data_IF_744197398568
#
_entry.id   IF_744197398568
#
_cell.length_a   1.000
_cell.length_b   1.000
_cell.length_c   1.000
_cell.angle_alpha   90.00
_cell.angle_beta   90.00
_cell.angle_gamma   90.00
#
_symmetry.space_group_name_H-M   'P 1'
#
loop_
_entity.id
_entity.type
_entity.pdbx_description
1 polymer ?
#
# COMPACT_ATOMS: atom_id res chain seq x y z
N UNK A 1 24.93 1.63 21.33
CA UNK A 1 23.78 1.65 20.97
C UNK A 1 23.12 2.47 20.23
N UNK A 2 24.25 3.63 19.75
CA UNK A 2 24.05 5.02 18.70
C UNK A 2 24.33 4.40 17.60
N UNK A 3 25.02 3.43 17.01
CA UNK A 3 25.53 2.98 15.65
C UNK A 3 24.28 1.97 15.44
N UNK A 4 23.71 1.17 16.70
CA UNK A 4 22.22 0.37 16.05
C UNK A 4 21.15 1.69 15.51
N UNK A 5 20.77 2.38 16.62
CA UNK A 5 19.97 3.55 15.84
C UNK A 5 19.91 4.15 14.91
N UNK A 6 20.75 4.56 14.45
CA UNK A 6 21.33 5.19 13.00
C UNK A 6 21.03 4.24 11.75
N UNK A 7 22.17 2.88 12.45
CA UNK A 7 20.87 1.71 11.36
C UNK A 7 19.86 1.13 10.99
N UNK A 8 19.41 1.78 11.70
CA UNK A 8 17.32 1.31 12.02
C UNK A 8 17.04 2.62 11.26
N UNK A 9 17.36 3.27 11.56
CA UNK A 9 17.10 5.05 10.80
C UNK A 9 17.29 5.13 9.58
N UNK A 10 18.48 4.57 8.98
CA UNK A 10 18.68 4.50 8.00
C UNK A 10 17.49 3.57 6.79
N UNK A 11 17.49 2.33 7.63
CA UNK A 11 16.89 1.23 7.05
C UNK A 11 15.39 2.13 6.79
N UNK A 12 14.65 2.74 7.46
CA UNK A 12 13.26 3.25 7.62
C UNK A 12 13.29 4.63 6.66
N UNK A 13 14.44 4.80 6.14
CA UNK A 13 14.50 6.45 5.42
C UNK A 13 14.57 5.61 3.86
N UNK A 14 15.36 4.27 3.50
CA UNK A 14 15.58 3.69 2.09
C UNK A 14 14.13 3.57 1.97
N UNK A 15 13.49 2.50 3.14
CA UNK A 15 12.13 2.20 2.90
C UNK A 15 11.66 3.22 2.37
N UNK A 16 11.17 4.45 3.00
CA UNK A 16 10.04 5.39 2.87
C UNK A 16 10.22 6.09 1.24
N UNK A 17 11.63 6.05 0.97
CA UNK A 17 12.01 6.42 -0.66
C UNK A 17 11.17 5.40 -1.87
N UNK A 18 11.58 3.97 -0.89
CA UNK A 18 10.88 2.97 -2.45
C UNK A 18 9.45 3.10 -2.14
N UNK A 19 9.02 3.12 -1.01
CA UNK A 19 7.64 3.17 -0.68
C UNK A 19 7.26 4.95 -1.35
N UNK A 20 7.56 5.68 -1.64
CA UNK A 20 7.15 6.98 -2.36
C UNK A 20 6.84 6.29 -3.55
N UNK A 21 7.99 6.10 -3.97
CA UNK A 21 8.40 5.85 -5.82
C UNK A 21 7.45 4.76 -6.42
N UNK A 22 7.02 3.60 -5.24
CA UNK A 22 5.97 2.97 -5.72
C UNK A 22 4.87 3.67 -5.47
N UNK A 23 4.30 4.91 -4.66
CA UNK A 23 2.73 5.46 -4.55
C UNK A 23 2.74 6.21 -5.93
N UNK A 24 3.78 6.82 -6.27
CA UNK A 24 3.51 8.50 -6.96
C UNK A 24 3.40 7.50 -8.96
N UNK A 25 3.90 6.16 -8.90
CA UNK A 25 3.66 5.98 -10.06
C UNK A 25 2.11 5.14 -10.18
N UNK A 26 1.63 5.04 -9.12
CA UNK A 26 0.00 4.54 -9.30
C UNK A 26 -0.95 5.82 -9.64
N UNK A 27 -2.00 5.35 -10.34
CA UNK A 27 -2.91 5.97 -10.62
C UNK A 27 -4.33 6.21 -9.25
N UNK A 28 -4.96 6.90 -9.77
CA UNK A 28 -6.21 7.42 -8.27
C UNK A 28 -6.74 6.41 -7.86
N UNK A 29 -7.16 5.64 -8.94
CA UNK A 29 -7.87 4.10 -8.63
C UNK A 29 -7.46 3.99 -7.43
N UNK A 30 -5.78 3.08 -7.74
CA UNK A 30 -5.15 2.13 -7.20
C UNK A 30 -4.48 2.99 -5.85
N UNK A 31 -4.53 4.39 -5.76
CA UNK A 31 -4.46 4.67 -4.23
C UNK A 31 -6.00 5.31 -3.55
N UNK A 32 -6.65 4.47 -3.94
CA UNK A 32 -7.76 4.66 -3.18
C UNK A 32 -8.19 3.46 -2.46
N UNK A 33 -8.18 2.24 -3.76
CA UNK A 33 -8.04 1.06 -2.91
C UNK A 33 -6.81 0.31 -2.05
N UNK A 34 -5.19 0.82 -2.25
CA UNK A 34 -4.86 0.50 -1.45
C UNK A 34 -5.18 1.17 -0.02
N UNK A 35 -5.44 3.14 0.22
CA UNK A 35 -5.74 3.20 1.30
C UNK A 35 -6.86 2.91 2.10
N UNK A 36 -8.12 2.43 1.37
CA UNK A 36 -9.23 1.02 2.05
C UNK A 36 -8.45 0.09 2.84
N UNK A 37 -7.37 -0.57 1.74
CA UNK A 37 -7.17 -2.30 2.47
C UNK A 37 -6.25 -1.50 3.75
N UNK A 38 -5.42 -0.56 3.25
CA UNK A 38 -4.68 0.18 4.79
C UNK A 38 -5.31 -0.11 5.54
N UNK A 39 -6.62 1.26 6.01
CA UNK A 39 -7.36 1.54 6.75
C UNK A 39 -8.67 0.46 7.45
N UNK A 40 -8.95 -0.54 6.70
CA UNK A 40 -9.39 -2.11 6.72
C UNK A 40 -10.94 -1.10 6.57
N UNK A 41 -10.83 -0.13 5.54
CA UNK A 41 -12.62 0.51 4.98
C UNK A 41 -12.70 -0.53 4.18
N UNK A 42 -14.02 -1.07 4.27
CA UNK A 42 -14.83 -1.77 3.15
C UNK A 42 -14.87 -0.94 1.73
N UNK A 43 -13.82 -1.63 0.46
CA UNK A 43 -13.98 -1.21 -1.05
C UNK A 43 -15.41 -1.07 -1.64
N UNK A 44 -16.11 -1.61 -1.26
CA UNK A 44 -17.70 -0.96 -1.42
C UNK A 44 -18.02 0.46 -1.05
N UNK A 45 -17.35 0.73 0.16
CA UNK A 45 -17.60 2.51 0.70
C UNK A 45 -17.22 3.12 -0.54
N UNK A 46 -15.92 2.72 -1.38
CA UNK A 46 -15.98 3.93 -2.43
C UNK A 46 -16.07 3.99 -3.37
N UNK A 47 -16.07 5.13 -4.00
CA UNK A 47 -17.43 5.55 -5.17
C UNK A 47 -16.52 4.75 -6.91
N UNK A 48 -15.96 3.62 -6.24
CA UNK A 48 -16.05 3.06 -7.46
C UNK A 48 -16.54 1.95 -8.28
N UNK A 49 -16.62 1.70 -9.26
CA UNK A 49 -17.38 0.45 -9.57
C UNK A 49 -16.69 -0.95 -9.54
N UNK A 50 -17.25 -1.60 -8.87
CA UNK A 50 -16.82 -3.08 -8.98
C UNK A 50 -16.13 -3.45 -9.62
N UNK A 51 -15.94 -3.65 -11.13
CA UNK A 51 -15.30 -3.69 -12.20
C UNK A 51 -14.01 -3.44 -12.08
N UNK A 52 -14.19 -2.04 -11.79
CA UNK A 52 -12.93 -1.17 -11.81
C UNK A 52 -11.85 -1.30 -10.72
N UNK A 53 -12.39 -1.93 -9.77
CA UNK A 53 -12.22 -2.16 -8.13
C UNK A 53 -11.16 -3.43 -8.89
N UNK A 54 -11.85 -5.30 -9.39
CA UNK A 54 -11.79 -5.58 -9.78
C UNK A 54 -9.99 -5.58 -10.61
N UNK A 55 -10.47 -5.09 -11.71
CA UNK A 55 -9.17 -4.65 -12.36
C UNK A 55 -8.05 -4.32 -12.03
N UNK A 56 -8.00 -3.41 -10.86
CA UNK A 56 -7.43 -2.68 -10.54
C UNK A 56 -6.20 -4.19 -8.95
N UNK A 57 -7.08 -4.47 -8.19
CA UNK A 57 -6.40 -5.35 -7.37
C UNK A 57 -6.07 -6.59 -8.33
N UNK A 58 -6.42 -7.10 -9.05
CA UNK A 58 -5.49 -8.42 -10.07
C UNK A 58 -4.41 -7.73 -10.67
N UNK A 59 -3.79 -6.03 -10.82
CA UNK A 59 -3.24 -5.78 -11.89
C UNK A 59 -2.21 -5.40 -10.48
N UNK A 60 -2.39 -5.35 -9.32
CA UNK A 60 -1.95 -4.50 -8.68
C UNK A 60 -0.71 -6.33 -7.63
N UNK A 61 -2.19 -7.43 -8.19
CA UNK A 61 -1.51 -8.71 -7.52
C UNK A 61 -0.47 -8.95 -8.10
N UNK A 62 -0.53 -8.88 -9.39
CA UNK A 62 0.51 -8.92 -10.59
C UNK A 62 1.80 -8.27 -9.97
N UNK A 63 1.82 -7.59 -9.66
CA UNK A 63 3.17 -6.41 -9.47
C UNK A 63 3.23 -6.38 -7.95
N UNK A 64 3.04 -7.24 -6.91
CA UNK A 64 3.06 -7.87 -5.97
C UNK A 64 2.73 -6.83 -4.56
N UNK A 65 2.42 -5.90 -5.20
CA UNK A 65 1.21 -4.99 -3.73
C UNK A 65 0.22 -5.25 -3.19
N UNK A 66 -0.65 -6.70 -3.38
CA UNK A 66 -0.87 -7.47 -2.84
C UNK A 66 -1.45 -8.08 -3.18
N UNK A 67 -2.08 -9.06 -1.86
CA UNK A 67 -2.26 -10.47 -1.60
C UNK A 67 -4.07 -10.94 -1.91
N UNK A 68 -3.74 -12.26 -2.25
CA UNK A 68 -5.42 -12.26 -2.34
C UNK A 68 -5.43 -14.46 -1.48
N UNK A 69 -5.51 -13.76 -0.28
CA UNK A 69 -5.83 -15.46 0.90
C UNK A 69 -7.49 -15.26 1.32
N UNK A 70 -7.94 -14.74 2.41
CA UNK A 70 -9.81 -15.34 2.13
C UNK A 70 -10.21 -13.74 1.76
N UNK A 71 -9.32 -12.76 1.69
CA UNK A 71 -9.25 -11.44 1.49
C UNK A 71 -8.31 -11.12 0.55
N UNK A 72 -8.27 -9.88 -0.19
CA UNK A 72 -7.00 -8.79 -1.19
C UNK A 72 -6.65 -7.90 0.60
N UNK A 73 -5.39 -7.64 0.50
CA UNK A 73 -4.66 -7.55 1.76
C UNK A 73 -3.27 -6.89 0.81
N UNK A 74 -2.84 -5.66 1.55
CA UNK A 74 -1.63 -5.40 1.37
C UNK A 74 -0.17 -6.36 1.62
N UNK A 75 0.11 -6.91 0.63
CA UNK A 75 1.25 -7.61 0.80
C UNK A 75 2.62 -7.29 1.92
N UNK A 76 3.15 -5.96 2.02
CA UNK A 76 3.93 -5.59 3.16
C UNK A 76 3.14 -4.66 4.15
N UNK A 77 3.69 -5.45 4.66
CA UNK A 77 3.02 -4.70 6.44
C UNK A 77 3.61 -3.20 6.37
N UNK A 78 5.05 -3.07 6.17
CA UNK A 78 5.67 -2.45 6.16
C UNK A 78 5.28 -0.69 5.19
N UNK A 79 4.78 -0.91 4.29
CA UNK A 79 3.46 -0.36 2.91
C UNK A 79 2.37 -0.32 3.14
N UNK A 80 2.18 -0.98 4.32
CA UNK A 80 0.48 -0.69 4.61
C UNK A 80 0.71 0.35 5.75
N UNK A 81 1.95 -0.30 6.99
CA UNK A 81 2.12 1.40 7.61
C UNK A 81 2.02 2.22 6.98
N UNK A 82 2.89 2.76 6.09
CA UNK A 82 3.54 3.76 5.12
C UNK A 82 2.68 4.85 4.86
N UNK A 83 1.48 3.75 4.19
CA UNK A 83 0.11 4.62 3.63
C UNK A 83 -0.49 5.14 4.88
N UNK A 84 -0.70 4.38 5.98
CA UNK A 84 -1.78 5.04 6.95
C UNK A 84 -0.35 6.45 7.43
N UNK A 85 0.62 6.20 7.73
CA UNK A 85 1.31 7.12 8.05
C UNK A 85 1.46 7.96 6.91
N UNK A 86 1.61 8.38 5.93
CA UNK A 86 1.98 9.65 4.84
C UNK A 86 1.03 9.39 4.19
N UNK A 87 -0.25 8.44 3.42
CA UNK A 87 -0.77 8.82 2.04
C UNK A 87 -2.52 8.90 2.51
N UNK A 88 -2.43 8.51 3.70
CA UNK A 88 -4.19 8.58 4.22
C UNK A 88 -4.53 9.72 4.21
#
# INVERSE_FOLDING_TARGET
TDLFSKALHQIEETHNLDFERIWIRLNRTDKKILQSLASNTQLTMTDLHTSTIYSALKKMQKQGLVIYSNRYEIEDPFFKKWILDFAS
#
